data_IF_405488734711
#
_entry.id   IF_405488734711
#
_cell.length_a   1.000
_cell.length_b   1.000
_cell.length_c   1.000
_cell.angle_alpha   90.00
_cell.angle_beta   90.00
_cell.angle_gamma   90.00
#
_symmetry.space_group_name_H-M   'P 1'
#
loop_
_entity.id
_entity.type
_entity.pdbx_description
1 polymer ?
#
# COMPACT_ATOMS: atom_id res chain seq x y z
N UNK A 1 -11.04 1.22 0.65
CA UNK A 1 -9.87 -0.63 0.04
C UNK A 1 -11.03 -1.14 -1.29
N UNK A 2 -12.07 -1.37 -1.08
CA UNK A 2 -12.53 -1.94 -2.42
C UNK A 2 -12.64 -1.01 -3.48
N UNK A 3 -12.70 0.39 -3.78
CA UNK A 3 -12.41 1.04 -4.23
C UNK A 3 -11.08 1.67 -5.21
N UNK A 4 -10.01 1.35 -4.00
CA UNK A 4 -8.60 1.41 -4.30
C UNK A 4 -7.99 0.33 -5.27
N UNK A 5 -8.84 -0.80 -4.92
CA UNK A 5 -8.51 -2.00 -5.53
C UNK A 5 -8.97 -1.66 -7.33
N UNK A 6 -10.40 -1.94 -7.07
CA UNK A 6 -10.82 -1.27 -8.42
C UNK A 6 -10.06 -0.31 -9.43
N UNK A 7 -10.00 0.43 -8.94
CA UNK A 7 -8.98 1.77 -9.73
C UNK A 7 -7.86 0.62 -9.76
N UNK A 8 -6.86 0.28 -9.34
CA UNK A 8 -5.86 0.00 -9.63
C UNK A 8 -5.64 -1.39 -10.45
N UNK A 9 -7.06 -2.17 -10.32
CA UNK A 9 -7.02 -3.26 -11.36
C UNK A 9 -7.17 -2.74 -12.95
N UNK A 10 -8.26 -1.36 -12.58
CA UNK A 10 -8.65 -0.67 -13.80
C UNK A 10 -7.57 -0.08 -14.71
N UNK A 11 -6.39 0.51 -14.07
CA UNK A 11 -5.07 0.92 -14.37
C UNK A 11 -4.10 0.09 -15.17
N UNK A 12 -4.17 -1.01 -14.27
CA UNK A 12 -3.48 -1.99 -14.83
C UNK A 12 -3.83 -2.76 -16.04
N UNK A 13 -4.96 -3.46 -16.28
CA UNK A 13 -5.44 -3.54 -17.53
C UNK A 13 -5.70 -2.29 -18.57
N UNK A 14 -5.76 -1.04 -18.75
CA UNK A 14 -5.40 0.43 -19.42
C UNK A 14 -3.78 -0.06 -19.59
N UNK A 15 -3.24 0.16 -18.74
CA UNK A 15 -1.40 -0.16 -18.78
C UNK A 15 -0.80 -1.63 -19.95
N UNK A 16 -1.90 -2.34 -19.47
CA UNK A 16 -1.35 -3.55 -20.09
C UNK A 16 -1.92 -3.47 -22.18
N UNK A 17 -2.93 -2.82 -21.55
CA UNK A 17 -3.65 -2.33 -23.47
C UNK A 17 -2.83 -1.35 -24.06
N UNK A 18 -2.19 -0.59 -23.17
CA UNK A 18 -1.24 0.36 -24.13
C UNK A 18 0.05 -0.19 -24.42
N UNK A 19 0.42 -0.93 -23.61
CA UNK A 19 1.61 -2.10 -24.10
C UNK A 19 1.85 -2.89 -25.05
N UNK A 20 0.08 -3.75 -25.44
CA UNK A 20 0.27 -4.20 -26.54
C UNK A 20 -0.35 -3.94 -27.84
N UNK A 21 -0.81 -2.45 -27.44
CA UNK A 21 -0.60 -1.12 -28.57
C UNK A 21 0.61 -0.43 -29.66
N UNK A 22 1.26 -0.70 -28.54
CA UNK A 22 2.91 0.23 -28.91
C UNK A 22 3.38 -1.40 -29.24
N UNK A 23 3.33 -2.30 -28.54
CA UNK A 23 4.22 -3.52 -29.47
C UNK A 23 3.81 -3.94 -30.46
N UNK A 24 2.24 -3.91 -31.18
CA UNK A 24 1.65 -3.69 -32.31
C UNK A 24 2.16 -3.17 -33.44
N UNK A 25 2.61 -1.32 -32.97
CA UNK A 25 2.93 -0.69 -34.14
C UNK A 25 4.07 -0.29 -34.16
N UNK A 26 5.21 -1.23 -33.61
CA UNK A 26 6.69 -1.69 -34.17
C UNK A 26 6.71 -2.70 -35.06
N UNK A 27 5.45 -3.30 -35.42
CA UNK A 27 5.45 -4.21 -36.33
C UNK A 27 5.10 -4.01 -37.65
N UNK A 28 5.13 -2.39 -37.82
CA UNK A 28 4.96 -1.78 -39.36
C UNK A 28 3.62 -1.74 -40.18
N UNK A 29 2.33 -2.99 -39.96
CA UNK A 29 1.60 -2.83 -41.18
C UNK A 29 0.02 -2.33 -41.31
N UNK A 30 0.22 -1.36 -40.11
CA UNK A 30 -1.40 -0.46 -39.83
C UNK A 30 -1.21 0.56 -38.95
N UNK A 31 -0.09 1.23 -38.55
CA UNK A 31 0.29 2.27 -37.94
C UNK A 31 -0.53 3.37 -37.38
N UNK A 32 -1.33 3.79 -38.24
CA UNK A 32 -2.77 4.53 -38.02
C UNK A 32 -3.92 4.34 -37.16
N UNK A 33 -4.39 3.10 -37.43
CA UNK A 33 -5.15 2.44 -36.23
C UNK A 33 -5.06 2.33 -34.94
N UNK A 34 -3.56 1.30 -35.05
CA UNK A 34 -3.26 0.92 -33.45
C UNK A 34 -2.48 2.22 -32.82
N UNK A 35 -2.13 3.67 -33.60
CA UNK A 35 -2.14 4.67 -32.99
C UNK A 35 -2.94 5.57 -32.13
N UNK A 36 -4.67 5.24 -33.23
CA UNK A 36 -5.49 6.03 -32.60
C UNK A 36 -6.25 5.31 -31.62
N UNK A 37 -5.64 3.78 -31.46
CA UNK A 37 -6.01 2.80 -29.98
C UNK A 37 -4.95 3.21 -29.23
N UNK A 38 -3.93 3.35 -29.31
CA UNK A 38 -3.12 3.43 -28.09
C UNK A 38 -3.05 4.84 -27.53
N UNK A 39 -3.62 5.99 -28.43
CA UNK A 39 -3.73 7.24 -27.40
C UNK A 39 -5.10 6.94 -27.06
N UNK A 40 -6.22 6.52 -27.57
CA UNK A 40 -7.19 5.95 -26.51
C UNK A 40 -6.81 5.39 -25.36
N UNK A 41 -6.22 4.51 -25.00
CA UNK A 41 -5.71 3.32 -23.95
C UNK A 41 -4.95 4.32 -22.82
N UNK A 42 -3.94 5.47 -23.46
CA UNK A 42 -3.35 6.14 -22.60
C UNK A 42 -3.97 7.21 -22.15
N UNK A 43 -5.31 8.00 -22.94
CA UNK A 43 -6.26 9.10 -22.39
C UNK A 43 -6.57 7.88 -20.99
N UNK A 44 -7.29 6.72 -21.03
CA UNK A 44 -8.05 6.01 -20.31
C UNK A 44 -6.71 6.26 -19.23
N UNK A 45 -5.85 5.51 -19.25
CA UNK A 45 -4.85 5.21 -18.50
C UNK A 45 -4.60 6.33 -17.10
N UNK A 46 -4.30 7.91 -18.01
CA UNK A 46 -4.30 9.29 -17.15
C UNK A 46 -6.08 9.58 -16.58
N UNK A 47 -7.19 9.17 -16.67
CA UNK A 47 -8.16 9.30 -16.46
C UNK A 47 -8.40 8.65 -14.46
N UNK A 48 -7.75 7.14 -15.08
CA UNK A 48 -7.70 6.17 -14.23
C UNK A 48 -6.03 6.90 -12.64
N UNK A 49 -5.31 7.48 -13.49
CA UNK A 49 -3.90 7.99 -12.43
C UNK A 49 -4.94 9.34 -12.11
N UNK A 50 -5.62 9.88 -12.20
CA UNK A 50 -6.30 11.40 -11.72
C UNK A 50 -7.10 10.37 -10.35
N UNK A 51 -8.18 9.65 -10.68
CA UNK A 51 -8.61 8.83 -9.62
C UNK A 51 -8.21 8.04 -8.46
N UNK A 52 -7.13 7.50 -8.76
CA UNK A 52 -5.87 7.26 -7.96
C UNK A 52 -5.04 8.30 -6.88
N UNK A 53 -4.94 8.98 -7.90
CA UNK A 53 -4.49 10.58 -6.60
C UNK A 53 -5.36 10.85 -5.81
N UNK A 54 -6.84 11.02 -6.41
CA UNK A 54 -7.84 11.88 -5.39
C UNK A 54 -8.33 10.89 -4.45
N UNK A 55 -8.04 9.58 -4.18
CA UNK A 55 -7.72 8.37 -3.24
C UNK A 55 -6.89 8.33 -2.43
N UNK A 56 -5.57 8.57 -3.23
CA UNK A 56 -4.39 8.94 -2.25
C UNK A 56 -3.84 10.05 -1.24
N UNK A 57 -5.03 11.30 -1.67
CA UNK A 57 -4.86 12.32 -1.24
C UNK A 57 -5.89 12.44 0.18
N UNK A 58 -6.63 11.39 0.52
CA UNK A 58 -7.90 10.86 1.46
C UNK A 58 -6.79 10.07 2.33
N UNK A 59 -5.69 9.06 2.02
CA UNK A 59 -4.50 8.65 2.90
C UNK A 59 -3.74 9.45 3.87
N UNK A 60 -3.46 8.71 4.96
CA UNK A 60 -2.82 9.48 6.30
C UNK A 60 -1.60 10.20 5.32
N UNK A 61 -1.25 11.65 5.54
CA UNK A 61 0.10 12.24 4.66
C UNK A 61 1.17 11.57 5.35
N UNK A 62 1.21 10.98 6.64
CA UNK A 62 2.73 11.17 7.04
C UNK A 62 2.84 8.99 7.34
N UNK A 63 2.06 8.54 6.44
CA UNK A 63 2.44 7.24 5.58
C UNK A 63 3.75 7.26 4.93
N UNK A 64 5.18 6.66 5.10
CA UNK A 64 6.29 6.60 4.33
C UNK A 64 5.96 5.75 3.41
N UNK A 65 5.69 5.08 3.25
CA UNK A 65 5.09 4.07 2.02
C UNK A 65 4.43 4.53 1.29
N UNK A 66 3.93 5.44 1.06
CA UNK A 66 2.94 6.58 0.19
C UNK A 66 3.67 7.44 -0.47
N UNK A 67 4.84 8.01 0.12
CA UNK A 67 5.66 9.21 -0.72
C UNK A 67 6.43 8.15 -1.66
N UNK A 68 6.69 6.89 -1.23
CA UNK A 68 7.67 6.32 -2.71
C UNK A 68 6.87 6.16 -3.79
N UNK A 69 5.07 5.83 -3.75
CA UNK A 69 4.04 5.77 -4.60
C UNK A 69 3.58 6.94 -5.28
N UNK A 70 3.74 7.96 -4.85
CA UNK A 70 3.34 9.50 -4.80
C UNK A 70 4.51 9.57 -6.02
N UNK A 71 5.79 9.27 -5.67
CA UNK A 71 7.01 9.45 -6.93
C UNK A 71 6.85 8.93 -7.80
N UNK A 72 6.94 7.64 -7.92
CA UNK A 72 7.02 6.56 -8.93
C UNK A 72 5.29 6.95 -9.87
N UNK A 73 4.69 7.85 -9.40
CA UNK A 73 3.37 8.06 -10.32
C UNK A 73 3.13 9.32 -10.79
N UNK A 74 4.07 9.82 -10.15
CA UNK A 74 4.81 11.27 -10.48
C UNK A 74 5.43 10.84 -11.80
N UNK A 75 6.24 9.87 -11.45
CA UNK A 75 7.40 9.67 -12.89
C UNK A 75 6.65 9.12 -14.40
N UNK A 76 5.64 8.42 -13.66
CA UNK A 76 5.17 8.04 -14.93
C UNK A 76 4.07 8.71 -15.43
N UNK A 77 3.13 9.54 -14.85
CA UNK A 77 2.66 10.62 -15.73
C UNK A 77 3.30 11.87 -16.85
N UNK A 78 4.70 11.28 -16.02
CA UNK A 78 5.33 12.74 -17.04
C UNK A 78 6.11 12.02 -18.43
N UNK A 79 5.72 11.03 -18.30
CA UNK A 79 6.29 9.85 -19.06
C UNK A 79 4.59 9.77 -20.23
N UNK A 80 3.90 9.66 -19.44
CA UNK A 80 2.78 9.23 -20.30
C UNK A 80 2.46 9.94 -21.10
N UNK A 81 2.53 11.51 -20.36
CA UNK A 81 2.66 13.10 -20.94
C UNK A 81 3.55 13.25 -22.64
N UNK A 82 4.70 13.03 -22.40
CA UNK A 82 5.69 13.00 -23.35
C UNK A 82 5.51 12.01 -24.54
N UNK A 83 4.42 10.78 -24.14
CA UNK A 83 4.83 9.85 -25.24
C UNK A 83 3.26 10.51 -26.03
N UNK A 84 2.59 11.06 -25.36
CA UNK A 84 1.34 11.59 -25.62
C UNK A 84 1.47 13.04 -26.89
N UNK A 85 2.54 13.70 -26.19
CA UNK A 85 2.42 14.84 -27.15
C UNK A 85 3.55 14.91 -28.14
N UNK A 86 4.18 13.20 -28.55
CA UNK A 86 5.21 12.74 -29.50
C UNK A 86 4.30 11.81 -30.31
N UNK A 87 2.98 11.66 -29.42
CA UNK A 87 1.96 11.08 -30.56
C UNK A 87 0.92 11.92 -31.29
N UNK A 88 0.94 12.35 -30.54
CA UNK A 88 -0.09 13.89 -31.48
C UNK A 88 1.32 14.38 -32.22
N UNK A 89 2.22 15.28 -32.05
CA UNK A 89 3.19 15.88 -33.13
C UNK A 89 3.16 15.16 -34.51
N UNK A 90 3.45 13.90 -34.02
CA UNK A 90 3.59 13.12 -35.58
C UNK A 90 2.18 12.85 -36.09
N UNK A 91 0.82 13.38 -36.08
CA UNK A 91 -0.27 13.32 -36.84
C UNK A 91 -0.54 14.18 -37.91
N UNK A 92 0.14 15.74 -37.62
CA UNK A 92 0.42 16.59 -38.61
C UNK A 92 1.01 16.62 -39.93
N UNK A 93 0.92 15.83 -40.70
CA UNK A 93 1.27 15.75 -42.11
C UNK A 93 0.12 15.23 -43.25
N UNK A 94 0.09 16.16 -44.04
CA UNK A 94 -0.43 15.74 -45.14
C UNK A 94 -0.09 14.72 -46.13
N UNK A 95 -0.78 14.13 -47.27
CA UNK A 95 -0.52 13.21 -47.91
C UNK A 95 1.23 12.78 -48.42
N UNK A 96 1.93 13.42 -48.40
CA UNK A 96 3.17 13.64 -49.48
C UNK A 96 4.24 13.10 -48.36
N UNK A 97 4.28 12.83 -46.93
CA UNK A 97 5.50 12.19 -46.42
C UNK A 97 5.64 11.06 -46.06
N UNK A 98 4.82 9.98 -46.68
CA UNK A 98 5.45 9.13 -46.75
C UNK A 98 6.88 9.09 -46.08
N UNK A 99 7.77 9.24 -45.86
CA UNK A 99 9.74 9.50 -45.52
C UNK A 99 9.21 9.86 -43.74
N UNK A 100 8.50 10.59 -43.77
CA UNK A 100 8.34 11.02 -42.24
C UNK A 100 7.78 9.71 -41.34
N UNK A 101 6.87 9.02 -42.23
CA UNK A 101 6.33 8.33 -41.14
C UNK A 101 7.61 6.73 -41.08
N UNK A 102 8.25 6.88 -42.28
CA UNK A 102 9.26 5.73 -42.05
C UNK A 102 10.09 6.60 -41.09
N UNK A 103 10.85 7.04 -40.80
CA UNK A 103 11.77 8.48 -40.34
C UNK A 103 11.50 7.66 -38.62
N UNK A 104 10.13 8.12 -37.91
CA UNK A 104 9.51 7.57 -37.32
C UNK A 104 9.80 6.01 -36.77
N UNK A 105 9.18 5.39 -38.01
CA UNK A 105 9.23 3.49 -37.37
C UNK A 105 10.95 3.59 -37.66
N UNK A 106 12.06 4.43 -37.35
CA UNK A 106 13.65 3.76 -37.51
C UNK A 106 14.11 4.63 -36.59
N UNK A 107 13.99 5.98 -36.75
CA UNK A 107 14.75 7.12 -35.52
C UNK A 107 14.22 6.59 -34.14
N UNK A 108 13.39 6.09 -33.96
CA UNK A 108 12.18 6.10 -32.67
C UNK A 108 12.17 4.59 -32.18
N UNK A 109 12.57 3.63 -32.77
CA UNK A 109 12.56 1.81 -32.43
C UNK A 109 13.37 1.89 -31.05
N UNK A 110 14.60 2.78 -30.87
CA UNK A 110 15.56 2.73 -29.49
C UNK A 110 14.34 3.29 -28.24
N UNK A 111 13.78 4.73 -28.58
CA UNK A 111 12.98 5.31 -27.64
C UNK A 111 11.58 4.77 -27.24
N UNK A 112 10.72 4.02 -28.12
CA UNK A 112 9.45 3.36 -27.62
C UNK A 112 9.97 1.76 -26.81
N UNK A 113 11.55 1.20 -27.38
CA UNK A 113 11.41 0.22 -26.30
C UNK A 113 11.72 0.90 -24.97
N UNK A 114 12.22 2.03 -24.69
CA UNK A 114 12.63 2.79 -23.31
C UNK A 114 11.49 2.76 -22.56
N UNK A 115 10.32 3.68 -23.68
CA UNK A 115 9.04 3.90 -23.21
C UNK A 115 8.23 2.74 -23.04
N UNK A 116 8.18 1.12 -23.52
CA UNK A 116 7.61 -0.04 -23.15
C UNK A 116 8.55 -0.31 -21.79
N UNK A 117 9.84 -0.49 -21.65
CA UNK A 117 10.40 -0.61 -20.18
C UNK A 117 9.62 -0.01 -19.40
N UNK A 118 10.23 1.84 -19.46
CA UNK A 118 8.89 2.42 -18.16
C UNK A 118 7.25 2.09 -18.02
N UNK A 119 6.81 1.58 -19.28
CA UNK A 119 5.79 1.18 -18.61
C UNK A 119 5.20 -0.51 -18.13
N UNK A 120 6.35 -0.86 -18.49
CA UNK A 120 6.42 -2.29 -17.87
C UNK A 120 6.79 -2.40 -16.20
N UNK A 121 7.88 -1.48 -15.98
CA UNK A 121 8.04 -1.70 -14.99
C UNK A 121 7.31 -0.47 -13.78
N UNK A 122 6.48 -0.08 -14.79
CA UNK A 122 5.50 0.62 -13.88
C UNK A 122 4.23 -0.43 -13.68
N UNK A 123 3.46 -1.30 -14.92
CA UNK A 123 3.18 -2.51 -14.62
C UNK A 123 3.18 -3.10 -12.89
N UNK A 124 4.29 -3.60 -13.10
CA UNK A 124 5.17 -4.26 -12.48
C UNK A 124 5.07 -3.53 -10.87
N UNK A 125 5.27 -2.39 -10.67
CA UNK A 125 5.18 -1.73 -9.49
C UNK A 125 3.69 -1.60 -9.17
N UNK A 126 2.80 -1.78 -9.92
CA UNK A 126 1.50 -1.91 -9.63
C UNK A 126 0.84 -2.65 -9.25
N UNK A 127 1.26 -3.95 -10.16
CA UNK A 127 0.98 -5.43 -9.37
C UNK A 127 1.54 -5.89 -8.12
N UNK A 128 2.83 -5.36 -7.50
CA UNK A 128 3.20 -5.35 -6.47
C UNK A 128 2.37 -4.58 -5.27
N UNK A 129 2.04 -3.44 -5.50
CA UNK A 129 1.24 -2.79 -4.99
C UNK A 129 -0.23 -3.43 -4.13
N UNK A 130 -0.91 -4.27 -5.37
CA UNK A 130 -1.97 -4.69 -4.93
C UNK A 130 -2.02 -6.36 -4.12
N UNK A 131 -0.43 -6.69 -4.31
CA UNK A 131 -0.45 -7.78 -3.96
C UNK A 131 -0.25 -7.73 -2.50
N UNK A 132 0.52 -6.13 -1.62
CA UNK A 132 0.98 -5.43 -0.23
C UNK A 132 -0.25 -5.37 0.33
N UNK A 133 -1.57 -4.88 -0.82
CA UNK A 133 -2.45 -4.31 0.06
C UNK A 133 -3.18 -5.99 0.24
N UNK A 134 -3.56 -6.87 -0.38
CA UNK A 134 -3.79 -8.13 0.04
C UNK A 134 -3.32 -9.09 1.04
N UNK A 135 -2.09 -8.93 0.81
CA UNK A 135 -1.26 -9.47 2.08
C UNK A 135 -1.79 -8.82 3.45
N UNK A 136 -1.86 -7.21 3.43
CA UNK A 136 -2.23 -6.47 4.56
C UNK A 136 -3.71 -6.60 5.18
N UNK A 137 -4.34 -7.24 3.85
CA UNK A 137 -5.53 -7.75 4.42
C UNK A 137 -5.93 -9.38 4.98
N UNK A 138 -5.08 -9.80 4.31
CA UNK A 138 -4.87 -11.71 4.84
C UNK A 138 -4.43 -11.71 6.04
N UNK A 139 -3.17 -10.77 6.64
CA UNK A 139 -2.87 -10.89 7.86
C UNK A 139 -3.66 -10.04 9.05
N UNK A 140 -4.39 -9.09 8.70
CA UNK A 140 -5.69 -8.52 8.97
C UNK A 140 -6.50 -9.62 9.45
N UNK A 141 -6.98 -10.43 8.49
CA UNK A 141 -7.90 -11.14 8.70
C UNK A 141 -7.41 -12.27 9.90
N UNK A 142 -6.18 -13.05 9.62
CA UNK A 142 -5.56 -13.78 10.70
C UNK A 142 -5.28 -13.39 11.80
N UNK A 143 -5.18 -12.22 12.00
CA UNK A 143 -5.56 -11.78 13.26
C UNK A 143 -6.54 -11.59 14.20
N UNK A 144 -7.69 -11.71 13.25
CA UNK A 144 -9.55 -11.48 13.64
C UNK A 144 -9.26 -13.07 13.94
N UNK A 145 -9.30 -14.11 13.21
CA UNK A 145 -9.11 -15.40 12.93
C UNK A 145 -8.86 -15.87 14.77
N UNK A 146 -7.78 -15.28 14.92
CA UNK A 146 -6.59 -15.48 16.19
C UNK A 146 -6.83 -15.04 17.78
N UNK A 147 -7.55 -13.90 17.33
CA UNK A 147 -8.31 -13.32 18.46
C UNK A 147 -9.67 -14.07 18.61
N UNK A 148 -10.29 -14.61 17.75
CA UNK A 148 -11.73 -15.54 18.35
C UNK A 148 -11.17 -16.92 18.65
N UNK A 149 -10.70 -17.46 18.65
CA UNK A 149 -9.74 -18.41 18.90
C UNK A 149 -9.58 -18.40 20.54
N UNK A 150 -8.40 -17.33 20.48
CA UNK A 150 -8.20 -16.83 22.09
C UNK A 150 -9.23 -16.83 22.94
N UNK A 151 -9.60 -16.05 22.15
CA UNK A 151 -11.70 -15.86 23.00
C UNK A 151 -12.24 -16.72 23.31
N UNK A 152 -12.54 -18.13 22.40
CA UNK A 152 -12.97 -19.45 22.78
C UNK A 152 -12.27 -20.26 23.35
N UNK A 153 -11.06 -20.64 23.43
CA UNK A 153 -10.23 -20.74 24.66
C UNK A 153 -10.19 -20.10 26.01
N UNK A 154 -10.06 -18.66 26.48
CA UNK A 154 -10.91 -17.91 27.46
C UNK A 154 -12.46 -18.46 27.63
N UNK A 155 -12.82 -18.11 27.64
CA UNK A 155 -14.44 -18.73 27.53
C UNK A 155 -14.42 -20.13 27.79
N UNK A 156 -13.59 -21.28 27.04
CA UNK A 156 -13.18 -22.67 27.57
C UNK A 156 -12.68 -22.59 28.94
N UNK A 157 -11.88 -21.87 29.40
CA UNK A 157 -11.06 -21.90 30.70
C UNK A 157 -12.06 -21.65 31.66
N UNK A 158 -12.60 -20.40 31.58
CA UNK A 158 -13.39 -20.23 32.52
C UNK A 158 -14.61 -19.33 32.16
N UNK A 159 -16.14 -19.25 32.80
CA UNK A 159 -17.20 -18.45 32.54
C UNK A 159 -17.30 -16.82 32.97
N UNK A 160 -15.81 -16.83 33.43
CA UNK A 160 -15.60 -15.58 34.37
C UNK A 160 -14.98 -14.14 33.18
N UNK A 161 -15.16 -13.41 33.42
CA UNK A 161 -15.03 -12.48 32.31
C UNK A 161 -13.62 -11.73 33.09
N UNK A 162 -12.41 -12.60 32.51
CA UNK A 162 -11.30 -11.67 33.55
C UNK A 162 -11.33 -10.38 33.67
N UNK A 163 -11.42 -9.72 32.21
CA UNK A 163 -10.72 -8.55 31.51
C UNK A 163 -11.98 -7.62 32.31
N UNK A 164 -12.63 -7.45 32.30
CA UNK A 164 -14.30 -6.72 32.86
C UNK A 164 -13.78 -6.84 34.46
N UNK A 165 -13.45 -7.89 35.34
CA UNK A 165 -13.57 -7.70 36.86
C UNK A 165 -11.31 -6.73 36.95
N UNK A 166 -10.68 -7.37 35.86
CA UNK A 166 -9.34 -6.47 36.03
C UNK A 166 -9.69 -4.81 35.99
N UNK A 167 -10.84 -4.29 34.76
CA UNK A 167 -10.73 -3.02 34.62
C UNK A 167 -11.88 -2.39 36.21
N UNK A 168 -12.31 -3.54 36.59
CA UNK A 168 -13.35 -3.15 37.89
C UNK A 168 -12.33 -2.42 38.77
N UNK A 169 -11.09 -3.44 38.92
CA UNK A 169 -9.90 -3.09 40.16
C UNK A 169 -9.43 -1.52 39.35
N UNK A 170 -8.72 -1.73 38.84
CA UNK A 170 -8.36 -0.67 38.04
C UNK A 170 -9.08 0.58 38.24
N UNK A 171 -10.16 0.57 37.67
CA UNK A 171 -11.40 1.95 37.74
C UNK A 171 -11.63 2.44 38.98
N UNK A 172 -10.75 1.16 40.27
CA UNK A 172 -10.85 1.79 41.94
C UNK A 172 -9.19 1.98 41.93
N UNK A 173 -8.54 1.71 41.12
CA UNK A 173 -7.17 2.04 41.56
C UNK A 173 -6.80 3.97 42.19
N UNK A 174 -6.05 4.14 42.74
CA UNK A 174 -6.14 5.60 43.37
C UNK A 174 -4.92 6.19 42.63
N UNK A 175 -4.73 7.26 42.71
CA UNK A 175 -3.02 7.64 42.44
C UNK A 175 -2.03 7.55 42.96
N UNK A 176 -0.97 7.28 42.51
CA UNK A 176 0.21 7.03 43.43
C UNK A 176 0.10 5.36 44.17
N UNK A 177 -0.94 4.97 43.75
CA UNK A 177 -0.99 3.29 43.88
C UNK A 177 0.24 2.25 43.50
N UNK A 178 1.01 1.86 44.08
CA UNK A 178 1.85 1.57 43.89
C UNK A 178 3.73 2.30 43.55
N UNK A 179 3.40 3.21 44.15
CA UNK A 179 4.70 4.17 43.89
C UNK A 179 5.56 3.60 44.88
N UNK A 180 5.57 2.91 46.28
CA UNK A 180 6.05 2.62 47.30
C UNK A 180 6.71 0.96 47.08
N UNK A 181 6.11 0.96 45.94
CA UNK A 181 6.66 -0.20 45.76
C UNK A 181 7.94 -0.42 44.62
N UNK A 182 7.93 0.70 43.18
CA UNK A 182 8.55 1.06 42.69
C UNK A 182 9.66 1.58 42.83
N UNK A 183 9.61 2.08 44.15
CA UNK A 183 10.53 3.08 45.13
C UNK A 183 11.46 2.13 46.05
N UNK A 184 10.78 1.25 46.26
CA UNK A 184 11.47 -0.19 47.10
C UNK A 184 12.64 -0.43 46.47
N UNK A 185 13.64 -0.16 47.44
CA UNK A 185 15.03 -0.95 46.45
C UNK A 185 15.19 -2.64 46.13
N UNK A 186 14.10 -3.12 46.74
CA UNK A 186 14.03 -4.76 46.32
C UNK A 186 13.82 -4.75 45.45
N UNK A 187 12.65 -4.38 45.08
CA UNK A 187 12.09 -3.83 43.18
C UNK A 187 12.48 -3.79 42.28
N UNK A 188 13.84 -2.77 42.44
CA UNK A 188 14.83 -1.92 41.94
C UNK A 188 15.71 -2.82 41.70
N UNK A 189 16.31 -3.41 42.62
CA UNK A 189 17.16 -4.22 42.59
C UNK A 189 16.53 -6.10 41.49
N UNK A 190 15.81 -6.33 41.90
CA UNK A 190 14.83 -7.81 41.28
C UNK A 190 14.77 -7.11 39.59
N UNK A 191 14.53 -5.78 39.02
CA UNK A 191 14.28 -5.14 38.36
C UNK A 191 15.34 -4.94 37.19
N UNK A 192 16.44 -4.43 37.76
CA UNK A 192 18.09 -4.53 37.44
C UNK A 192 18.57 -6.24 37.24
N UNK A 193 17.62 -7.11 37.38
CA UNK A 193 18.26 -8.78 37.50
C UNK A 193 19.43 -9.04 38.38
N UNK A 194 19.51 -8.04 39.51
CA UNK A 194 20.47 -8.31 40.55
C UNK A 194 19.82 -9.69 41.63
N UNK A 195 18.36 -9.36 41.63
CA UNK A 195 17.75 -10.17 42.63
C UNK A 195 16.84 -11.44 41.40
N UNK A 196 16.50 -12.91 41.58
CA UNK A 196 16.19 -13.53 40.37
C UNK A 196 14.37 -13.63 40.63
N UNK A 197 14.33 -13.29 41.81
CA UNK A 197 12.78 -13.52 42.84
C UNK A 197 12.25 -12.30 43.57
N UNK A 198 11.52 -11.80 43.52
CA UNK A 198 10.61 -10.51 44.07
C UNK A 198 9.59 -11.36 45.12
N UNK A 199 9.62 -11.30 46.42
CA UNK A 199 8.25 -11.47 47.35
C UNK A 199 7.50 -10.47 47.83
N UNK A 200 6.76 -10.04 47.11
CA UNK A 200 5.92 -9.62 47.67
C UNK A 200 4.81 -9.39 48.70
N UNK A 201 4.81 -10.24 50.09
CA UNK A 201 4.12 -10.34 51.21
C UNK A 201 3.21 -8.98 51.44
N UNK A 202 1.75 -9.50 51.96
CA UNK A 202 1.31 -8.40 52.66
C UNK A 202 -0.04 -9.00 53.44
N UNK A 203 -0.86 -8.39 54.49
CA UNK A 203 -1.96 -9.03 54.90
C UNK A 203 -3.56 -8.84 54.12
N UNK A 204 -4.44 -9.55 54.32
CA UNK A 204 -5.06 -9.73 53.32
C UNK A 204 -6.24 -8.43 53.24
N UNK A 205 -6.21 -8.08 51.81
CA UNK A 205 -6.74 -6.78 51.39
C UNK A 205 -5.73 -5.75 51.82
N UNK A 206 -4.33 -6.16 51.59
CA UNK A 206 -3.21 -4.95 51.35
C UNK A 206 -3.03 -4.35 49.67
N UNK A 207 -3.94 -4.62 48.88
CA UNK A 207 -4.31 -4.13 47.43
C UNK A 207 -3.13 -4.56 46.30
N UNK A 208 -2.55 -5.74 47.21
CA UNK A 208 -1.81 -6.84 46.08
C UNK A 208 -2.45 -6.74 44.43
N UNK A 209 -4.05 -7.35 44.64
CA UNK A 209 -4.20 -7.15 43.38
C UNK A 209 -4.78 -6.53 42.77
N UNK A 210 -4.64 -5.09 43.07
CA UNK A 210 -4.53 -4.00 42.76
C UNK A 210 -3.06 -3.53 41.98
N UNK A 211 -2.09 -3.78 42.32
CA UNK A 211 -1.14 -3.66 41.70
C UNK A 211 -0.45 -4.65 40.60
N UNK A 212 -1.39 -5.77 40.49
CA UNK A 212 -0.87 -6.52 39.66
C UNK A 212 -2.20 -6.60 38.02
#
# INVERSE_FOLDING_TARGET
>A
MAEIIGIVSGVLAFVGAAQKSLNAINDFRSATKERENLLRHLSYVEVGLKKLEGVLDKVDPDDQNLDDIRRHLDDFKSTLKDLTERLESSGETSRFNVRRRVKWAVKDKSLAKEDIAKIEEFEQLLTKWLALDIWDKVRKHEEIIRDEERQKILDWLSPINFFARQDEIFSKRQADTGTWLLENDGFKKWKLGEEKMLWCSGIPGAGKTVLA
#
